data_IF_949703783871
#
_entry.id   IF_949703783871
#
_cell.length_a   1.000
_cell.length_b   1.000
_cell.length_c   1.000
_cell.angle_alpha   90.00
_cell.angle_beta   90.00
_cell.angle_gamma   90.00
#
_symmetry.space_group_name_H-M   'P 1'
#
loop_
_entity.id
_entity.type
_entity.pdbx_description
1 polymer ?
#
# COMPACT_ATOMS: atom_id res chain seq x y z
N UNK A 1 20.20 -24.60 12.13
CA UNK A 1 19.55 -24.00 12.88
C UNK A 1 18.45 -22.85 11.98
N UNK A 2 19.12 -22.00 11.40
CA UNK A 2 18.99 -21.19 9.93
C UNK A 2 17.88 -21.71 9.51
N UNK A 3 18.00 -23.13 8.98
CA UNK A 3 16.98 -23.58 7.61
C UNK A 3 15.66 -24.40 8.21
N UNK A 4 16.00 -24.41 10.01
CA UNK A 4 14.55 -24.58 10.40
C UNK A 4 13.72 -23.47 10.95
N UNK A 5 14.74 -22.10 11.58
CA UNK A 5 13.45 -21.02 11.76
C UNK A 5 12.84 -20.75 10.12
N UNK A 6 13.36 -20.69 8.73
CA UNK A 6 13.07 -20.49 7.53
C UNK A 6 11.51 -21.34 6.81
N UNK A 7 11.88 -22.87 7.31
CA UNK A 7 11.04 -23.39 7.26
C UNK A 7 9.89 -23.51 8.09
N UNK A 8 9.91 -22.94 9.45
CA UNK A 8 9.07 -22.72 10.16
C UNK A 8 8.03 -21.32 9.62
N UNK A 9 8.93 -20.64 9.39
CA UNK A 9 8.28 -19.68 8.64
C UNK A 9 7.47 -19.59 7.28
N UNK A 10 8.05 -20.97 6.30
CA UNK A 10 7.06 -21.61 4.82
C UNK A 10 6.15 -21.94 5.73
N UNK A 11 5.98 -22.81 6.77
CA UNK A 11 4.56 -23.81 7.19
C UNK A 11 4.15 -21.96 7.97
N UNK A 12 4.39 -21.00 8.09
CA UNK A 12 3.47 -19.92 8.98
C UNK A 12 3.04 -19.50 7.11
N UNK A 13 1.59 -20.77 6.87
CA UNK A 13 0.60 -19.93 6.10
C UNK A 13 0.26 -18.22 6.08
N UNK A 14 -0.07 -17.73 5.29
CA UNK A 14 -0.24 -16.59 5.57
C UNK A 14 -1.20 -16.57 6.81
N UNK A 15 -1.14 -16.44 7.77
CA UNK A 15 -1.86 -16.25 9.23
C UNK A 15 -2.96 -15.35 8.14
N UNK A 16 -4.20 -16.60 7.98
CA UNK A 16 -5.21 -15.61 7.51
C UNK A 16 -5.93 -14.41 8.24
N UNK A 17 -5.16 -13.23 7.41
CA UNK A 17 -5.56 -11.75 7.54
C UNK A 17 -6.28 -11.62 6.26
N UNK A 18 -6.17 -12.75 5.12
CA UNK A 18 -7.20 -12.47 4.07
C UNK A 18 -8.69 -13.33 4.03
N UNK A 19 -8.80 -13.67 5.33
CA UNK A 19 -10.04 -13.70 5.13
C UNK A 19 -11.11 -14.06 6.72
N UNK A 20 -10.22 -13.80 7.41
CA UNK A 20 -10.69 -13.99 9.17
C UNK A 20 -11.51 -12.47 9.97
N UNK A 21 -12.35 -12.18 9.12
CA UNK A 21 -13.15 -11.02 9.69
C UNK A 21 -14.48 -12.27 10.14
N UNK A 22 -13.83 -12.41 11.05
CA UNK A 22 -14.97 -13.63 11.90
C UNK A 22 -15.60 -12.75 12.76
N UNK A 23 -17.30 -12.72 12.28
CA UNK A 23 -18.67 -12.89 13.00
C UNK A 23 -18.98 -11.57 14.06
N UNK A 24 -17.89 -10.70 14.21
CA UNK A 24 -18.16 -10.06 15.13
C UNK A 24 -18.02 -8.30 14.63
N UNK A 25 -19.24 -7.52 15.05
CA UNK A 25 -19.38 -6.10 14.78
C UNK A 25 -18.53 -5.16 14.59
N UNK A 26 -17.45 -5.09 15.84
CA UNK A 26 -16.24 -4.33 15.25
C UNK A 26 -15.26 -4.57 14.26
N UNK A 27 -15.33 -6.15 13.36
CA UNK A 27 -14.25 -5.90 12.77
C UNK A 27 -14.70 -5.02 11.36
N UNK A 28 -15.92 -4.86 11.19
CA UNK A 28 -16.46 -3.97 10.04
C UNK A 28 -15.83 -2.43 10.31
N UNK A 29 -15.96 -2.01 11.78
CA UNK A 29 -15.80 -0.63 11.79
C UNK A 29 -14.27 -0.08 11.50
N UNK A 30 -13.39 -1.49 12.35
CA UNK A 30 -11.99 -1.72 12.31
C UNK A 30 -11.13 -1.23 10.62
N UNK A 31 -11.97 -2.49 10.34
CA UNK A 31 -11.94 -2.31 8.42
C UNK A 31 -11.71 -1.14 7.43
N UNK A 32 -13.12 -0.61 8.03
CA UNK A 32 -13.42 1.08 7.29
C UNK A 32 -12.46 2.20 7.80
N UNK A 33 -11.55 2.16 9.06
CA UNK A 33 -10.83 2.87 9.48
C UNK A 33 -9.87 2.80 8.89
N UNK A 34 -9.31 1.28 8.77
CA UNK A 34 -8.20 1.06 7.99
C UNK A 34 -8.24 1.34 6.37
N UNK A 35 -9.12 1.60 5.85
CA UNK A 35 -9.78 1.78 4.50
C UNK A 35 -9.75 3.09 4.53
N UNK A 36 -10.18 3.55 5.49
CA UNK A 36 -9.84 5.34 4.85
C UNK A 36 -8.43 6.09 5.61
N UNK A 37 -7.78 5.42 6.11
CA UNK A 37 -6.64 5.80 6.78
C UNK A 37 -5.71 5.46 5.49
N UNK A 38 -5.66 4.16 4.30
CA UNK A 38 -4.86 3.80 3.20
C UNK A 38 -5.33 4.80 1.82
N UNK A 39 -7.04 4.66 2.25
CA UNK A 39 -7.73 5.78 1.11
C UNK A 39 -7.63 6.90 1.21
N UNK A 40 -8.91 7.82 0.22
CA UNK A 40 -8.53 9.20 -0.11
C UNK A 40 -8.12 10.30 0.77
N UNK A 41 -8.82 9.60 2.22
CA UNK A 41 -8.57 10.84 3.23
C UNK A 41 -7.60 10.75 3.73
N UNK A 42 -6.63 10.27 3.37
CA UNK A 42 -4.69 10.54 3.78
C UNK A 42 -4.33 11.42 2.94
N UNK A 43 -4.98 11.32 1.69
CA UNK A 43 -4.31 12.30 0.59
C UNK A 43 -4.54 13.78 0.50
N UNK A 44 -5.82 13.63 0.93
CA UNK A 44 -6.52 15.32 2.11
C UNK A 44 -5.91 15.79 2.84
N UNK A 45 -5.52 14.87 3.93
CA UNK A 45 -4.79 15.82 4.80
C UNK A 45 -3.50 15.92 4.72
N UNK A 46 -2.64 15.30 3.52
CA UNK A 46 -1.62 15.48 3.14
C UNK A 46 -1.60 17.06 2.64
N UNK A 47 -2.78 16.98 1.59
CA UNK A 47 -2.97 18.54 0.62
C UNK A 47 -3.03 19.76 1.68
N UNK A 48 -3.86 19.57 2.47
CA UNK A 48 -4.40 20.62 4.16
C UNK A 48 -2.90 20.87 4.94
N UNK A 49 -2.03 19.50 4.93
CA UNK A 49 -0.39 20.08 5.42
C UNK A 49 0.43 20.58 4.55
N UNK A 50 0.26 20.51 3.46
CA UNK A 50 0.73 21.38 2.43
C UNK A 50 0.78 22.68 1.96
N UNK A 51 -0.73 23.25 1.98
CA UNK A 51 -1.38 24.18 1.70
C UNK A 51 -1.13 24.76 3.07
N UNK A 52 -1.06 24.44 4.43
CA UNK A 52 -0.68 24.91 5.68
C UNK A 52 0.64 25.58 5.81
N UNK A 53 1.40 24.77 5.29
CA UNK A 53 2.98 25.43 5.06
C UNK A 53 3.40 26.21 4.25
N UNK A 54 2.32 25.92 2.93
CA UNK A 54 2.80 27.10 2.11
C UNK A 54 2.32 28.63 2.45
N UNK A 55 1.43 28.43 3.38
CA UNK A 55 0.50 29.48 3.91
C UNK A 55 1.64 30.61 4.95
N UNK A 56 2.66 29.73 5.40
CA UNK A 56 3.48 30.61 6.43
C UNK A 56 4.56 30.48 5.83
N UNK A 57 4.44 30.34 4.41
CA UNK A 57 6.10 30.24 3.11
C UNK A 57 5.62 31.74 3.40
N UNK A 58 4.54 32.11 2.81
CA UNK A 58 4.21 33.02 2.22
C UNK A 58 4.06 34.15 2.99
N UNK A 59 3.77 34.46 4.21
CA UNK A 59 3.83 35.52 5.12
C UNK A 59 5.17 35.82 5.91
N UNK A 60 5.98 35.02 5.33
CA UNK A 60 7.46 34.98 5.53
C UNK A 60 8.19 34.81 7.30
N UNK A 61 7.41 33.53 7.26
CA UNK A 61 7.94 32.44 8.10
C UNK A 61 9.22 32.07 8.06
N UNK A 62 9.72 31.79 9.58
CA UNK A 62 11.12 31.23 9.39
C UNK A 62 11.42 30.10 8.45
N UNK A 63 12.09 30.42 7.94
CA UNK A 63 13.21 29.55 6.48
C UNK A 63 13.28 28.54 6.96
N UNK A 64 14.04 28.15 7.65
CA UNK A 64 14.35 26.67 8.87
C UNK A 64 13.31 26.42 9.23
N UNK A 65 12.15 26.87 9.69
CA UNK A 65 10.84 26.10 10.40
C UNK A 65 10.00 25.82 8.64
N UNK A 66 9.93 26.79 7.88
CA UNK A 66 9.50 26.57 6.75
C UNK A 66 9.81 24.87 5.64
N UNK A 67 11.17 24.65 5.93
CA UNK A 67 12.29 23.80 5.15
C UNK A 67 11.53 22.60 6.35
N UNK A 68 12.16 22.41 7.33
CA UNK A 68 11.95 21.34 8.48
C UNK A 68 10.49 20.85 8.22
N UNK A 69 9.54 21.34 8.18
CA UNK A 69 7.95 21.39 7.82
C UNK A 69 7.57 20.32 6.08
N UNK A 70 8.30 20.88 5.41
CA UNK A 70 8.45 20.59 4.16
C UNK A 70 9.11 18.99 4.57
N UNK A 71 10.46 18.78 4.39
CA UNK A 71 11.02 17.79 4.57
C UNK A 71 10.01 17.06 5.48
N UNK A 72 9.30 17.01 6.88
CA UNK A 72 8.89 16.18 7.65
C UNK A 72 7.43 15.81 6.45
N UNK A 73 6.48 16.52 5.48
CA UNK A 73 5.86 16.13 5.03
C UNK A 73 6.23 15.45 3.17
N UNK A 74 7.03 15.35 2.87
CA UNK A 74 7.79 14.92 2.03
C UNK A 74 8.49 13.21 2.27
N UNK A 75 8.80 13.30 4.10
CA UNK A 75 9.54 12.14 4.29
C UNK A 75 7.97 11.11 4.49
N UNK A 76 6.91 11.79 5.29
CA UNK A 76 5.22 10.72 5.60
C UNK A 76 4.88 10.65 3.86
N UNK A 77 4.95 11.43 3.37
CA UNK A 77 4.33 11.04 1.44
C UNK A 77 5.31 9.32 1.02
N UNK A 78 6.46 9.79 0.90
CA UNK A 78 7.82 8.85 0.87
C UNK A 78 7.22 7.66 1.52
N UNK A 79 7.09 7.62 3.02
CA UNK A 79 6.61 6.35 3.85
C UNK A 79 4.89 5.56 2.94
N UNK A 80 4.14 6.68 3.06
CA UNK A 80 3.04 6.03 2.14
C UNK A 80 3.15 5.49 0.92
N UNK A 81 3.79 5.80 -0.09
CA UNK A 81 3.87 5.48 -1.36
C UNK A 81 5.06 4.10 -1.08
N UNK A 82 5.59 4.30 -0.30
CA UNK A 82 6.63 2.89 -0.28
C UNK A 82 5.91 1.79 0.56
N UNK A 83 4.79 1.79 1.66
CA UNK A 83 4.19 1.02 2.10
C UNK A 83 3.54 0.33 1.38
N UNK A 84 2.57 1.39 0.20
CA UNK A 84 2.02 0.99 -1.13
C UNK A 84 2.54 -0.28 -2.29
N UNK A 85 3.82 0.48 -2.51
CA UNK A 85 4.41 -0.38 -2.81
C UNK A 85 4.62 -1.62 -2.90
N UNK A 86 5.17 -1.65 -1.61
CA UNK A 86 6.09 -2.98 -0.99
C UNK A 86 4.75 -3.64 -0.52
N UNK A 87 3.26 -3.65 -0.14
CA UNK A 87 2.56 -4.45 -0.20
C UNK A 87 1.90 -4.68 -1.42
N UNK A 88 2.08 -4.40 -2.44
CA UNK A 88 1.70 -4.68 -3.82
C UNK A 88 2.59 -5.70 -4.38
N UNK A 89 3.72 -5.31 -3.71
CA UNK A 89 5.09 -6.41 -4.49
C UNK A 89 4.74 -7.49 -4.27
N UNK A 90 4.72 -7.78 -2.55
CA UNK A 90 4.76 -8.25 -1.97
C UNK A 90 3.12 -9.97 -2.07
N UNK A 91 2.46 -8.87 -1.93
CA UNK A 91 0.82 -9.66 -2.56
C UNK A 91 0.69 -10.04 -3.80
N UNK A 92 1.13 -8.82 -4.93
CA UNK A 92 0.14 -8.89 -6.27
C UNK A 92 1.15 -9.23 -7.76
N UNK A 93 2.36 -9.16 -7.74
CA UNK A 93 3.51 -8.77 -8.98
C UNK A 93 4.51 -10.39 -8.48
N UNK A 94 4.13 -11.44 -7.85
CA UNK A 94 5.41 -12.27 -8.10
C UNK A 94 4.89 -13.89 -8.31
N UNK A 95 3.84 -14.01 -8.84
CA UNK A 95 3.32 -15.29 -9.31
C UNK A 95 2.31 -15.23 -10.57
N UNK A 96 3.17 -14.50 -11.37
CA UNK A 96 1.84 -14.56 -12.66
C UNK A 96 3.11 -15.82 -13.31
N UNK A 97 2.19 -17.11 -13.59
CA UNK A 97 2.61 -18.13 -14.09
C UNK A 97 1.94 -17.45 -15.56
N UNK A 98 2.32 -16.90 -16.40
CA UNK A 98 1.86 -16.50 -17.34
C UNK A 98 1.20 -17.79 -18.22
N UNK A 99 -0.30 -18.30 -17.89
CA UNK A 99 -1.10 -19.53 -18.73
C UNK A 99 -0.47 -19.00 -20.75
N UNK A 100 0.71 -19.16 -21.25
CA UNK A 100 0.68 -19.74 -22.66
C UNK A 100 -0.42 -19.64 -22.99
N UNK A 101 -1.04 -18.16 -23.55
CA UNK A 101 -2.11 -18.21 -24.25
C UNK A 101 -1.57 -19.17 -25.95
N UNK A 102 -1.95 -20.21 -26.24
CA UNK A 102 -2.17 -21.28 -27.08
C UNK A 102 -3.17 -20.12 -27.74
N UNK A 103 -2.66 -19.28 -28.82
CA UNK A 103 -3.06 -18.66 -29.47
C UNK A 103 -4.28 -19.36 -30.30
N UNK A 104 -5.27 -19.40 -29.98
CA UNK A 104 -6.10 -20.62 -31.28
C UNK A 104 -5.36 -19.92 -33.06
N UNK A 105 -4.40 -21.52 -33.12
CA UNK A 105 -4.50 -22.02 -34.39
C UNK A 105 -4.58 -23.15 -34.65
N UNK A 106 -5.99 -23.50 -34.44
CA UNK A 106 -6.94 -23.56 -35.12
C UNK A 106 -8.00 -22.80 -35.75
N UNK A 107 -7.66 -22.34 -36.60
CA UNK A 107 -8.22 -21.50 -37.84
C UNK A 107 -7.44 -22.16 -39.10
N UNK A 108 -7.41 -23.69 -39.16
CA UNK A 108 -7.88 -24.51 -40.60
C UNK A 108 -7.52 -25.31 -40.02
N UNK A 109 -8.61 -26.56 -41.37
CA UNK A 109 -9.26 -27.20 -41.86
C UNK A 109 -10.75 -27.56 -41.31
N UNK A 110 -11.71 -27.07 -42.05
CA UNK A 110 -12.78 -28.05 -42.58
C UNK A 110 -12.82 -27.65 -43.68
N UNK A 111 -12.62 -28.52 -45.14
CA UNK A 111 -13.38 -28.85 -46.07
C UNK A 111 -15.07 -29.27 -45.79
#
# INVERSE_FOLDING_TARGET
MGAVILLLLLITHPACASSAGGGLPFDSYLTKIQKSITGPFAFTAAIIGLVGAGATLIFGGEMNGFLRTLLFIVLVLSFLVAAQNTMTAITGKGAEIAKPSVSKIVMETQP
#
